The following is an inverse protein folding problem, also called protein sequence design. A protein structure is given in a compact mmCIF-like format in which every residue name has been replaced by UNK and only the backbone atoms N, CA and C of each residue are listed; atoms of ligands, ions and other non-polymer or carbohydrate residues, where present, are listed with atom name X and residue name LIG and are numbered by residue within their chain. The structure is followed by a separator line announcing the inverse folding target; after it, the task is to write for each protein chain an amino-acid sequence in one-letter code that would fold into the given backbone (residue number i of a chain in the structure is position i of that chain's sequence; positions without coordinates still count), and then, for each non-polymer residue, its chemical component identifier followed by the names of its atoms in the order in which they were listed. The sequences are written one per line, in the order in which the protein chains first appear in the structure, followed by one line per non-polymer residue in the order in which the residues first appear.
data_IF_490675843000
#
_entry.id   IF_490675843000
#
_cell.length_a   1.000
_cell.length_b   1.000
_cell.length_c   1.000
_cell.angle_alpha   90.00
_cell.angle_beta   90.00
_cell.angle_gamma   90.00
#
_symmetry.space_group_name_H-M   'P 1'
#
loop_
_entity.id
_entity.type
_entity.pdbx_description
1 polymer ?
#
# COMPACT_ATOMS: atom_id res chain seq x y z
N UNK A 1 -40.66 68.33 -10.61
CA UNK A 1 -41.14 67.49 -9.49
C UNK A 1 -40.65 66.11 -10.08
N UNK A 2 -39.37 65.20 -9.56
CA UNK A 2 -38.64 64.16 -9.21
C UNK A 2 -39.29 63.21 -8.70
N UNK A 3 -40.24 62.01 -8.90
CA UNK A 3 -40.78 60.86 -8.18
C UNK A 3 -39.43 60.31 -7.52
N UNK A 4 -39.64 59.51 -6.18
CA UNK A 4 -38.50 58.97 -5.93
C UNK A 4 -38.52 57.30 -6.15
N UNK A 5 -37.83 56.68 -6.88
CA UNK A 5 -37.70 55.29 -7.12
C UNK A 5 -37.50 54.70 -5.92
N UNK A 6 -38.73 54.08 -5.57
CA UNK A 6 -38.50 52.33 -4.58
C UNK A 6 -37.60 51.69 -5.26
N UNK A 7 -36.47 51.62 -3.87
CA UNK A 7 -35.98 50.49 -3.74
C UNK A 7 -35.96 49.38 -3.10
N UNK A 8 -36.44 48.26 -3.80
CA UNK A 8 -36.88 47.02 -3.34
C UNK A 8 -35.44 45.99 -2.68
N UNK A 9 -35.88 46.30 -1.43
CA UNK A 9 -34.50 45.52 -1.02
C UNK A 9 -34.85 43.69 -0.69
N UNK A 10 -34.12 43.37 -1.76
CA UNK A 10 -34.17 41.40 -1.96
C UNK A 10 -34.02 40.80 -0.22
N UNK A 11 -34.96 40.18 0.14
CA UNK A 11 -34.73 39.77 1.76
C UNK A 11 -33.57 38.26 0.90
N UNK A 12 -33.26 38.11 1.75
CA UNK A 12 -31.92 36.78 1.33
C UNK A 12 -32.82 35.62 1.94
N UNK A 13 -33.31 34.43 1.05
CA UNK A 13 -33.69 33.52 1.45
C UNK A 13 -32.89 32.26 2.34
N UNK A 14 -33.07 32.48 3.32
CA UNK A 14 -32.47 31.42 4.43
C UNK A 14 -32.67 30.26 4.52
N UNK A 15 -31.80 29.52 3.76
CA UNK A 15 -31.48 27.88 3.54
C UNK A 15 -32.04 27.23 5.02
N UNK A 16 -33.33 26.54 5.12
CA UNK A 16 -33.42 25.77 6.50
C UNK A 16 -32.51 24.90 6.99
N UNK A 17 -32.22 25.16 8.36
CA UNK A 17 -31.05 24.98 9.03
C UNK A 17 -31.44 23.25 9.60
N UNK A 18 -30.54 22.31 9.02
CA UNK A 18 -30.50 20.61 9.04
C UNK A 18 -30.78 20.55 11.00
N UNK A 19 -32.16 20.03 11.81
CA UNK A 19 -32.14 19.33 12.57
C UNK A 19 -30.95 19.40 13.37
N UNK A 20 -30.86 19.61 14.67
CA UNK A 20 -29.25 19.37 15.17
C UNK A 20 -29.62 17.82 15.56
N UNK A 21 -28.90 16.79 15.68
CA UNK A 21 -29.41 15.24 15.93
C UNK A 21 -28.93 15.42 17.58
N UNK A 22 -29.93 14.87 18.52
CA UNK A 22 -29.70 14.98 20.19
C UNK A 22 -28.98 14.05 20.21
N UNK A 23 -27.66 13.28 19.73
CA UNK A 23 -26.77 12.32 20.70
C UNK A 23 -25.64 12.40 19.75
N UNK A 24 -24.65 11.23 20.81
CA UNK A 24 -23.54 10.85 20.13
C UNK A 24 -23.39 10.24 18.96
N UNK A 25 -22.51 10.41 17.81
CA UNK A 25 -22.30 10.16 17.01
C UNK A 25 -21.12 8.76 16.33
N UNK A 26 -21.51 7.46 16.29
CA UNK A 26 -20.96 6.52 15.61
C UNK A 26 -20.69 6.75 14.56
N UNK A 27 -19.92 7.30 13.89
CA UNK A 27 -18.80 7.74 12.01
C UNK A 27 -17.96 5.87 12.34
N UNK A 28 -18.73 5.49 10.82
CA UNK A 28 -17.82 4.37 10.87
C UNK A 28 -18.02 3.03 11.58
N UNK A 29 -17.32 2.04 10.97
CA UNK A 29 -17.62 0.12 11.35
C UNK A 29 -18.18 -0.26 10.37
N UNK A 30 -17.99 -1.20 10.62
CA UNK A 30 -18.88 -2.81 9.65
C UNK A 30 -20.40 -2.51 10.21
N UNK A 31 -21.18 -2.71 9.80
CA UNK A 31 -22.54 -3.31 10.09
C UNK A 31 -22.53 -4.25 11.27
N UNK A 32 -21.69 -5.10 11.43
CA UNK A 32 -21.57 -6.44 12.38
C UNK A 32 -21.07 -5.54 13.44
N UNK A 33 -19.90 -4.52 13.34
CA UNK A 33 -18.86 -4.40 14.42
C UNK A 33 -20.21 -3.08 15.14
N UNK A 34 -20.94 -2.55 14.51
CA UNK A 34 -22.02 -1.36 14.97
C UNK A 34 -22.76 -2.73 15.66
N UNK A 35 -23.74 -3.56 15.10
CA UNK A 35 -24.45 -4.66 15.81
C UNK A 35 -23.11 -4.80 17.34
N UNK A 36 -22.64 -5.44 17.29
CA UNK A 36 -21.91 -5.85 18.76
C UNK A 36 -21.92 -4.56 19.53
N UNK A 37 -21.36 -3.29 19.15
CA UNK A 37 -21.62 -2.17 20.14
C UNK A 37 -22.58 -1.74 20.60
N UNK A 38 -23.81 -1.57 20.24
CA UNK A 38 -25.31 -1.77 20.21
C UNK A 38 -25.62 -2.93 21.78
N UNK A 39 -25.51 -4.27 21.27
CA UNK A 39 -25.47 -5.05 22.35
C UNK A 39 -24.94 -4.79 23.24
N UNK A 40 -23.72 -4.39 23.36
CA UNK A 40 -22.95 -4.42 24.42
C UNK A 40 -23.62 -3.21 25.42
N UNK A 41 -23.80 -1.98 24.91
CA UNK A 41 -24.12 -1.04 25.62
C UNK A 41 -25.60 -1.19 25.90
N UNK A 42 -26.19 -2.31 25.54
CA UNK A 42 -27.81 -2.69 25.72
C UNK A 42 -27.53 -3.66 27.14
N UNK A 43 -26.55 -4.37 27.38
CA UNK A 43 -26.17 -5.19 28.55
C UNK A 43 -25.93 -4.40 29.53
N UNK A 44 -24.98 -3.39 29.18
CA UNK A 44 -24.20 -2.65 30.19
C UNK A 44 -25.38 -1.05 30.84
N UNK A 45 -26.33 -1.04 30.10
CA UNK A 45 -27.62 -0.37 30.32
C UNK A 45 -28.79 -0.78 30.57
N UNK A 46 -28.29 -2.40 31.04
CA UNK A 46 -29.09 -3.17 31.66
C UNK A 46 -30.68 -3.50 30.99
N UNK A 47 -30.89 -2.98 29.79
CA UNK A 47 -31.59 -3.15 28.68
C UNK A 47 -31.93 -4.82 28.34
N UNK A 48 -31.21 -5.67 28.29
CA UNK A 48 -30.59 -7.11 27.94
C UNK A 48 -29.55 -7.85 28.64
N UNK A 49 -29.90 -8.83 28.75
CA UNK A 49 -28.99 -10.17 29.52
C UNK A 49 -27.85 -10.28 28.55
N UNK A 50 -26.47 -10.68 28.87
CA UNK A 50 -25.27 -10.82 28.22
C UNK A 50 -25.87 -12.34 27.24
N UNK A 51 -26.74 -13.11 28.03
CA UNK A 51 -26.74 -14.45 26.84
C UNK A 51 -28.11 -13.97 25.96
N UNK A 52 -28.65 -13.43 26.56
CA UNK A 52 -29.50 -12.84 25.24
C UNK A 52 -28.98 -11.73 23.78
N UNK A 53 -27.91 -11.06 24.19
CA UNK A 53 -27.23 -10.36 23.16
C UNK A 53 -25.97 -11.46 22.77
N UNK A 54 -25.53 -12.46 23.46
CA UNK A 54 -25.13 -13.72 22.84
C UNK A 54 -25.68 -14.20 21.58
N UNK A 55 -27.19 -14.78 22.01
CA UNK A 55 -28.21 -15.70 21.10
C UNK A 55 -28.39 -14.47 19.92
N UNK A 56 -28.41 -13.33 20.43
CA UNK A 56 -28.60 -12.12 19.26
C UNK A 56 -27.75 -11.81 17.94
N UNK A 57 -26.39 -12.26 18.57
CA UNK A 57 -25.26 -12.09 17.50
C UNK A 57 -24.93 -13.16 16.83
N UNK A 58 -25.69 -14.45 17.50
CA UNK A 58 -25.60 -15.73 17.03
C UNK A 58 -24.09 -16.55 17.62
N UNK A 59 -23.75 -16.26 18.64
CA UNK A 59 -22.56 -16.72 19.21
C UNK A 59 -22.56 -16.92 20.55
N UNK A 60 -21.65 -18.14 21.06
CA UNK A 60 -21.57 -18.38 22.37
C UNK A 60 -21.36 -17.31 23.64
N UNK A 61 -22.17 -17.44 24.76
CA UNK A 61 -21.88 -16.52 25.96
C UNK A 61 -20.42 -16.19 26.18
N UNK A 62 -19.24 -17.14 25.92
CA UNK A 62 -18.09 -16.77 25.97
C UNK A 62 -17.47 -15.67 25.35
N UNK A 63 -18.12 -15.94 24.21
CA UNK A 63 -17.72 -15.35 23.20
C UNK A 63 -18.19 -14.00 22.93
N UNK A 64 -19.43 -13.72 23.76
CA UNK A 64 -19.45 -12.51 24.46
C UNK A 64 -19.00 -11.31 25.05
N UNK A 65 -18.67 -11.74 26.07
CA UNK A 65 -17.99 -11.60 26.77
C UNK A 65 -16.24 -10.99 26.12
N UNK A 66 -15.87 -11.85 25.13
CA UNK A 66 -14.36 -11.66 24.50
C UNK A 66 -14.85 -10.35 23.98
N UNK A 67 -15.87 -10.24 23.08
CA UNK A 67 -16.10 -8.46 22.55
C UNK A 67 -16.50 -7.88 23.98
N UNK A 68 -17.15 -7.68 24.23
CA UNK A 68 -16.85 -6.91 25.54
C UNK A 68 -16.05 -6.22 25.95
N UNK A 69 -15.05 -7.30 26.51
CA UNK A 69 -14.03 -6.98 26.97
C UNK A 69 -12.95 -6.17 25.73
N UNK A 70 -12.91 -7.02 24.66
CA UNK A 70 -12.41 -6.17 23.69
C UNK A 70 -12.69 -4.11 23.39
N UNK A 71 -14.38 -4.26 23.47
CA UNK A 71 -14.91 -3.26 23.38
C UNK A 71 -14.60 -1.94 24.55
N UNK A 72 -14.18 -2.58 25.82
CA UNK A 72 -14.19 -2.04 26.88
C UNK A 72 -12.56 -1.32 26.85
N UNK A 73 -11.62 -2.33 26.44
CA UNK A 73 -10.21 -2.27 26.13
C UNK A 73 -10.43 -0.93 25.26
N UNK A 74 -10.71 -1.18 23.76
CA UNK A 74 -10.96 0.11 22.88
C UNK A 74 -11.46 1.37 23.29
N UNK A 75 -12.27 1.55 24.39
CA UNK A 75 -13.55 2.55 25.09
C UNK A 75 -12.09 3.71 25.72
N UNK A 76 -11.86 2.47 26.34
CA UNK A 76 -10.58 3.19 27.52
C UNK A 76 -9.31 3.74 27.13
N UNK A 77 -8.62 3.30 25.63
CA UNK A 77 -7.41 3.30 24.91
C UNK A 77 -7.93 4.65 24.10
N UNK A 78 -9.30 4.69 23.62
CA UNK A 78 -9.28 6.11 23.64
C UNK A 78 -9.94 7.70 23.71
N UNK A 79 -9.95 7.23 25.56
CA UNK A 79 -9.95 7.76 26.50
C UNK A 79 -8.79 8.67 26.65
N UNK A 80 -7.60 7.51 26.24
CA UNK A 80 -6.04 7.88 26.26
C UNK A 80 -5.70 9.69 26.15
N UNK A 81 -5.40 10.11 26.61
CA UNK A 81 -4.65 11.36 25.89
C UNK A 81 -3.61 11.37 24.79
N UNK A 82 -4.35 11.85 23.77
CA UNK A 82 -3.49 11.45 22.49
C UNK A 82 -2.67 12.26 22.56
N UNK A 83 -0.80 12.12 21.74
CA UNK A 83 0.06 13.14 22.26
C UNK A 83 0.01 14.24 21.19
N UNK A 84 0.26 15.56 21.45
CA UNK A 84 -0.08 16.80 21.02
C UNK A 84 0.68 16.38 19.57
N UNK A 85 0.56 17.26 18.25
CA UNK A 85 1.00 17.84 17.05
C UNK A 85 1.23 16.59 16.32
N UNK A 86 2.37 16.98 15.55
CA UNK A 86 2.77 16.00 14.05
C UNK A 86 3.10 14.94 14.50
N UNK A 87 1.91 13.28 14.71
CA UNK A 87 2.36 12.40 14.78
C UNK A 87 2.88 11.73 13.40
N UNK A 88 3.77 10.83 13.21
CA UNK A 88 4.11 9.57 12.77
C UNK A 88 3.01 8.34 12.76
N UNK A 89 1.99 8.47 12.22
CA UNK A 89 0.85 7.07 12.13
C UNK A 89 1.75 6.37 11.20
N UNK A 90 1.21 4.62 11.63
CA UNK A 90 1.23 3.73 10.69
C UNK A 90 0.84 3.81 9.57
N UNK A 91 -0.09 4.44 9.36
CA UNK A 91 -0.74 5.05 7.73
C UNK A 91 0.02 6.03 6.79
N UNK A 92 1.01 6.97 7.77
CA UNK A 92 2.09 8.12 7.34
C UNK A 92 2.75 7.23 6.83
N UNK A 93 3.40 6.57 7.87
CA UNK A 93 4.35 5.53 6.96
C UNK A 93 4.27 4.79 5.42
N UNK A 94 3.35 4.10 5.93
CA UNK A 94 2.97 3.19 4.68
C UNK A 94 3.32 4.35 3.28
N UNK A 95 2.32 5.42 3.72
CA UNK A 95 2.33 6.44 2.60
C UNK A 95 3.63 7.07 2.15
N UNK A 96 4.71 6.69 3.05
CA UNK A 96 5.99 7.42 2.88
C UNK A 96 6.69 6.37 1.75
N UNK A 97 6.48 5.27 2.66
CA UNK A 97 7.17 3.91 1.99
C UNK A 97 7.03 3.67 0.55
N UNK A 98 5.92 3.89 0.17
CA UNK A 98 4.88 3.78 -1.28
C UNK A 98 5.76 4.51 -1.88
N UNK A 99 5.46 5.97 -1.82
CA UNK A 99 6.38 7.26 -2.15
C UNK A 99 7.63 6.53 -2.68
N UNK A 100 8.22 6.07 -1.57
CA UNK A 100 9.87 5.85 -1.62
C UNK A 100 10.02 4.82 -2.84
N UNK A 101 8.89 3.86 -2.87
CA UNK A 101 9.10 2.37 -3.83
C UNK A 101 8.75 2.92 -4.75
N UNK A 102 7.57 3.89 -5.50
CA UNK A 102 7.67 4.17 -6.66
C UNK A 102 8.87 5.13 -7.14
N UNK A 103 9.46 6.27 -6.47
CA UNK A 103 10.84 6.72 -6.46
C UNK A 103 11.86 5.84 -6.98
N UNK A 104 11.99 4.86 -6.68
CA UNK A 104 12.99 3.50 -6.71
C UNK A 104 12.59 3.09 -8.12
N UNK A 105 11.73 2.46 -8.11
CA UNK A 105 10.98 2.11 -9.83
C UNK A 105 11.20 2.87 -10.37
N UNK A 106 11.00 4.07 -10.56
CA UNK A 106 11.34 5.02 -11.36
C UNK A 106 12.62 5.17 -11.76
N UNK A 107 13.56 5.38 -10.86
CA UNK A 107 15.01 5.35 -11.28
C UNK A 107 15.57 4.16 -11.37
N UNK A 108 15.32 2.79 -10.89
CA UNK A 108 15.59 1.31 -11.68
C UNK A 108 15.16 1.66 -13.25
N UNK A 109 14.10 1.66 -13.52
CA UNK A 109 13.73 2.13 -15.04
C UNK A 109 14.28 2.91 -16.01
N UNK A 110 15.34 4.21 -15.19
CA UNK A 110 15.77 4.60 -15.89
C UNK A 110 17.04 4.37 -16.02
N UNK A 111 17.87 3.72 -14.92
CA UNK A 111 18.75 3.02 -15.03
C UNK A 111 19.21 2.09 -16.29
N UNK A 112 18.04 1.06 -16.01
CA UNK A 112 17.74 0.07 -16.92
C UNK A 112 17.74 0.68 -18.34
N UNK A 113 17.25 1.45 -18.33
CA UNK A 113 16.94 1.98 -20.06
C UNK A 113 18.46 2.82 -20.51
N UNK A 114 18.99 3.29 -19.79
CA UNK A 114 20.70 3.79 -19.72
C UNK A 114 21.92 2.62 -19.78
N UNK A 115 21.42 1.24 -18.98
CA UNK A 115 22.11 -0.02 -19.45
C UNK A 115 22.13 -0.44 -21.09
N UNK A 116 20.50 -0.56 -21.28
CA UNK A 116 20.50 -1.12 -22.29
C UNK A 116 20.92 -0.05 -23.40
N UNK A 117 21.09 1.18 -23.80
CA UNK A 117 22.07 2.63 -24.63
C UNK A 117 22.86 1.90 -24.75
N UNK A 118 23.41 2.08 -23.34
CA UNK A 118 25.22 2.04 -23.60
C UNK A 118 25.31 0.37 -24.01
N UNK A 119 24.95 -0.79 -23.67
CA UNK A 119 24.95 -1.73 -24.51
C UNK A 119 24.72 -2.29 -25.82
N UNK A 120 23.47 -1.31 -25.91
CA UNK A 120 23.47 -1.09 -28.00
C UNK A 120 24.96 0.03 -28.42
N UNK A 121 25.27 0.66 -28.23
CA UNK A 121 26.32 1.60 -28.39
C UNK A 121 27.81 0.75 -28.41
N UNK A 122 27.50 -0.23 -27.67
CA UNK A 122 29.04 -0.72 -27.89
C UNK A 122 28.90 -2.44 -28.48
N UNK A 123 27.72 -2.63 -29.17
CA UNK A 123 27.23 -3.90 -29.65
C UNK A 123 27.35 -4.78 -28.79
N UNK A 124 27.40 -4.97 -27.87
CA UNK A 124 27.01 -5.73 -27.10
C UNK A 124 25.76 -5.75 -26.86
N UNK A 125 24.62 -6.62 -27.75
CA UNK A 125 23.79 -6.99 -27.29
C UNK A 125 23.21 -7.50 -26.36
N UNK A 126 21.97 -6.86 -25.81
CA UNK A 126 22.10 -7.87 -24.05
C UNK A 126 21.24 -9.18 -24.43
N UNK A 127 21.52 -9.79 -23.67
CA UNK A 127 20.97 -11.30 -24.01
C UNK A 127 19.72 -11.27 -24.21
N UNK A 128 18.94 -10.98 -24.58
CA UNK A 128 17.42 -11.37 -24.50
C UNK A 128 17.08 -12.83 -24.72
N UNK A 129 16.96 -13.42 -23.56
CA UNK A 129 16.63 -14.51 -22.60
C UNK A 129 16.64 -15.24 -23.85
N UNK A 130 16.75 -16.72 -24.31
CA UNK A 130 16.97 -17.26 -25.59
C UNK A 130 15.65 -17.88 -25.47
N UNK A 131 14.86 -17.27 -27.10
CA UNK A 131 13.46 -17.93 -27.17
C UNK A 131 13.54 -19.41 -27.41
N UNK A 132 12.97 -20.21 -26.54
CA UNK A 132 13.00 -21.89 -27.02
C UNK A 132 13.29 -22.25 -28.53
N UNK A 133 14.57 -22.73 -28.64
CA UNK A 133 14.57 -22.98 -30.71
C UNK A 133 13.56 -24.79 -30.70
N UNK A 134 13.11 -24.85 -32.12
CA UNK A 134 12.47 -26.09 -31.82
C UNK A 134 13.11 -27.27 -32.49
N UNK A 135 13.21 -27.94 -31.46
CA UNK A 135 13.72 -29.41 -31.39
C UNK A 135 13.82 -29.65 -32.86
N UNK A 136 15.26 -30.28 -33.01
CA UNK A 136 15.52 -31.23 -34.46
C UNK A 136 15.92 -32.43 -33.89
N UNK A 137 15.73 -33.12 -34.95
CA UNK A 137 15.76 -34.34 -35.17
C UNK A 137 17.08 -35.14 -34.62
N UNK A 138 17.11 -36.50 -33.87
CA UNK A 138 18.30 -37.13 -33.44
C UNK A 138 19.03 -37.44 -34.08
N UNK A 139 20.34 -36.69 -34.41
CA UNK A 139 21.16 -37.58 -35.36
C UNK A 139 22.93 -36.76 -34.66
N UNK A 140 23.59 -37.56 -34.49
CA UNK A 140 24.94 -36.90 -33.27
C UNK A 140 25.66 -35.52 -33.54
N UNK A 141 25.04 -34.46 -33.19
CA UNK A 141 25.94 -32.72 -33.11
C UNK A 141 26.25 -33.13 -31.88
N UNK A 142 27.96 -33.26 -31.55
CA UNK A 142 28.46 -33.14 -30.69
C UNK A 142 28.29 -31.70 -29.66
N UNK A 143 27.66 -31.70 -28.60
CA UNK A 143 27.26 -30.42 -28.09
C UNK A 143 28.73 -30.03 -27.84
N UNK A 144 29.20 -28.35 -28.69
CA UNK A 144 29.91 -27.49 -28.29
C UNK A 144 29.76 -27.54 -26.90
N UNK A 145 30.94 -27.34 -26.05
CA UNK A 145 31.83 -26.82 -24.90
C UNK A 145 31.41 -25.46 -25.07
N UNK A 146 30.68 -24.56 -24.81
CA UNK A 146 30.37 -23.23 -24.78
C UNK A 146 31.42 -22.39 -23.73
N UNK A 147 31.22 -22.86 -22.48
CA UNK A 147 32.34 -22.49 -21.71
C UNK A 147 33.67 -22.52 -22.06
N UNK A 148 34.25 -23.79 -22.31
CA UNK A 148 35.86 -24.07 -22.94
C UNK A 148 35.93 -22.52 -24.34
N UNK A 149 34.88 -22.48 -24.84
CA UNK A 149 35.33 -21.64 -26.26
C UNK A 149 35.77 -20.07 -25.50
N UNK A 150 34.11 -19.50 -24.74
CA UNK A 150 34.70 -18.68 -23.93
C UNK A 150 35.80 -18.15 -23.09
N UNK A 151 36.33 -18.68 -22.11
CA UNK A 151 38.00 -19.14 -21.94
C UNK A 151 39.14 -18.91 -22.54
N UNK A 152 39.02 -19.82 -23.49
CA UNK A 152 39.93 -19.81 -24.97
C UNK A 152 40.02 -18.09 -25.62
N UNK A 153 38.86 -17.76 -25.90
CA UNK A 153 38.63 -16.70 -26.32
C UNK A 153 39.23 -14.94 -25.21
N UNK A 154 38.83 -15.09 -24.10
CA UNK A 154 39.13 -14.17 -23.58
C UNK A 154 40.70 -14.46 -23.04
N UNK A 155 41.18 -15.58 -22.70
CA UNK A 155 42.52 -15.61 -22.81
C UNK A 155 43.66 -15.16 -24.21
N UNK A 156 42.81 -14.78 -25.26
CA UNK A 156 43.39 -14.51 -26.37
C UNK A 156 43.22 -13.04 -26.10
N UNK A 157 42.06 -12.41 -25.52
CA UNK A 157 42.39 -10.97 -25.94
C UNK A 157 43.11 -10.53 -25.02
N UNK A 158 43.48 -10.92 -23.52
CA UNK A 158 44.33 -10.96 -22.58
C UNK A 158 45.74 -10.98 -22.93
N UNK A 159 45.95 -11.90 -23.80
CA UNK A 159 47.61 -11.80 -24.82
C UNK A 159 47.24 -10.81 -25.84
N UNK A 160 46.21 -10.48 -26.38
CA UNK A 160 46.48 -9.36 -27.20
C UNK A 160 46.41 -7.59 -26.53
N UNK A 161 45.77 -8.07 -25.89
CA UNK A 161 46.13 -6.29 -24.52
C UNK A 161 47.85 -6.27 -24.85
N UNK A 162 48.36 -5.49 -25.02
CA UNK A 162 49.86 -5.23 -24.87
C UNK A 162 50.08 -3.59 -23.80
N UNK A 163 49.94 -4.26 -22.27
CA UNK A 163 49.83 -2.86 -21.34
C UNK A 163 48.34 -3.17 -20.37
N UNK A 164 48.87 -4.26 -19.44
CA UNK A 164 48.61 -4.57 -17.91
C UNK A 164 49.61 -5.11 -17.08
N UNK A 165 50.51 -5.02 -17.21
CA UNK A 165 51.46 -5.50 -16.43
C UNK A 165 52.38 -4.23 -15.86
N UNK A 166 51.50 -3.92 -14.34
CA UNK A 166 53.02 -2.94 -13.61
C UNK A 166 52.05 -1.57 -12.75
N UNK A 167 51.52 -2.68 -11.85
CA UNK A 167 51.45 -1.67 -10.65
C UNK A 167 51.51 -2.32 -9.37
N UNK A 168 52.37 -3.50 -9.13
CA UNK A 168 52.52 -4.04 -7.35
C UNK A 168 53.67 -2.90 -6.76
N UNK A 169 53.64 -2.04 -6.08
CA UNK A 169 53.95 -1.81 -4.81
C UNK A 169 53.07 -0.60 -3.83
#
# INVERSE_FOLDING_TARGET
MPEPKTGAKSQPTTKPRRPRSKGPRVDGGSKHARKIALLILEVLGGLRTPTDAANALGVSTPRYYSLEAQGLAGLVAACEPKPRGRQLTPEREVEKLQAKVDALEKECARRQALLRLSQRTLGVSASTASKPRPKAKPGKRRKKRPTVRALKAAKQIQHDTPGAKGEER
#
